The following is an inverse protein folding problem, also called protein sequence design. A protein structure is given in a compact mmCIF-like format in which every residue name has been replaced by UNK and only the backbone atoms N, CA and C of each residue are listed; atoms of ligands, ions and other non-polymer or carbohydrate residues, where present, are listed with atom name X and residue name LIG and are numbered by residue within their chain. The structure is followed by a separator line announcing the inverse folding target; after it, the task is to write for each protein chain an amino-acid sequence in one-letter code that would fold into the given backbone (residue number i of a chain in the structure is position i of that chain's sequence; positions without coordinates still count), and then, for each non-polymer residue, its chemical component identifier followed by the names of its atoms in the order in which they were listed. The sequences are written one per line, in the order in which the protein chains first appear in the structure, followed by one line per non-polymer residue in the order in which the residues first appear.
data_IF_456771442735
#
_entry.id   IF_456771442735
#
_cell.length_a   1.000
_cell.length_b   1.000
_cell.length_c   1.000
_cell.angle_alpha   90.00
_cell.angle_beta   90.00
_cell.angle_gamma   90.00
#
_symmetry.space_group_name_H-M   'P 1'
#
loop_
_entity.id
_entity.type
_entity.pdbx_description
1 polymer ?
#
# COMPACT_ATOMS: atom_id res chain seq x y z
N UNK A 1 -16.19 0.98 7.00
CA UNK A 1 -14.68 0.91 6.93
C UNK A 1 -13.93 1.31 8.74
N UNK A 2 -12.84 0.06 8.69
CA UNK A 2 -12.01 -0.16 10.01
C UNK A 2 -10.50 0.96 9.33
N UNK A 3 -10.51 2.17 10.05
CA UNK A 3 -9.09 2.68 10.47
C UNK A 3 -8.18 2.22 11.39
N UNK A 4 -7.60 1.24 10.80
CA UNK A 4 -6.45 0.73 11.28
C UNK A 4 -4.78 1.20 11.45
N UNK A 5 -4.15 0.83 12.63
CA UNK A 5 -2.87 1.07 12.79
C UNK A 5 -1.78 0.42 11.79
N UNK A 6 -0.75 0.95 11.63
CA UNK A 6 -0.35 0.43 10.88
C UNK A 6 0.61 -1.56 11.04
N UNK A 7 0.31 -1.24 12.61
CA UNK A 7 0.83 -3.00 12.94
C UNK A 7 -0.46 -4.05 12.75
N UNK A 8 -1.55 -3.08 13.08
CA UNK A 8 -3.10 -4.30 12.86
C UNK A 8 -3.25 -4.59 11.19
N UNK A 9 -2.94 -3.34 10.20
CA UNK A 9 -3.00 -3.86 8.78
C UNK A 9 -1.59 -4.41 8.39
N UNK A 10 -0.54 -5.12 9.05
CA UNK A 10 0.35 -5.63 8.53
C UNK A 10 0.20 -6.94 9.13
N UNK A 11 -0.48 -6.99 10.05
CA UNK A 11 -1.30 -8.09 10.62
C UNK A 11 -2.26 -9.05 9.78
N UNK A 12 -2.73 -8.40 9.16
CA UNK A 12 -3.76 -8.72 8.42
C UNK A 12 -3.97 -8.82 7.15
N UNK A 13 -3.23 -7.94 6.09
CA UNK A 13 -2.87 -8.08 5.16
C UNK A 13 -1.20 -7.89 4.85
N UNK A 14 0.00 -7.87 5.89
CA UNK A 14 1.11 -8.01 5.29
C UNK A 14 1.78 -8.88 4.00
N UNK A 15 0.95 -9.86 3.96
CA UNK A 15 1.70 -10.48 3.42
C UNK A 15 0.75 -10.46 1.96
N UNK A 16 0.41 -9.77 1.87
CA UNK A 16 -0.53 -9.75 0.23
C UNK A 16 0.54 -9.04 -0.62
N UNK A 17 -0.14 -9.82 -1.95
CA UNK A 17 0.91 -9.43 -2.94
C UNK A 17 0.55 -8.71 -3.88
N UNK A 18 1.02 -7.05 -4.20
CA UNK A 18 1.03 -5.95 -4.80
C UNK A 18 2.16 -5.98 -5.50
N UNK A 19 1.63 -5.25 -7.12
CA UNK A 19 2.75 -5.00 -7.77
C UNK A 19 2.49 -3.18 -7.96
N UNK A 20 4.07 -2.71 -8.67
CA UNK A 20 3.90 -1.44 -8.60
C UNK A 20 2.82 -1.09 -9.99
N UNK A 21 2.21 -0.15 -10.11
CA UNK A 21 1.24 0.63 -11.24
C UNK A 21 1.49 2.19 -11.90
N UNK A 22 1.90 3.16 -11.00
CA UNK A 22 2.36 4.41 -11.11
C UNK A 22 2.74 4.95 -9.99
N UNK A 23 3.54 6.35 -10.43
CA UNK A 23 4.32 7.15 -9.40
C UNK A 23 3.42 8.77 -9.84
N UNK A 24 2.92 9.22 -8.67
CA UNK A 24 3.08 10.71 -9.13
C UNK A 24 4.06 11.82 -8.34
N UNK A 25 4.83 12.92 -8.27
CA UNK A 25 5.66 13.25 -7.52
C UNK A 25 6.13 12.32 -6.45
N UNK A 26 6.18 12.50 -5.38
CA UNK A 26 6.74 11.74 -4.33
C UNK A 26 5.75 10.70 -3.63
N UNK A 27 4.80 10.36 -4.55
CA UNK A 27 3.76 8.86 -4.06
C UNK A 27 4.21 7.85 -4.99
N UNK A 28 4.06 6.79 -4.66
CA UNK A 28 4.23 5.40 -5.65
C UNK A 28 3.03 5.02 -5.15
N UNK A 29 2.28 4.00 -6.22
CA UNK A 29 1.14 3.50 -6.15
C UNK A 29 1.59 2.00 -6.66
N UNK A 30 0.67 1.00 -5.95
CA UNK A 30 0.84 -0.23 -5.99
C UNK A 30 -0.38 -1.18 -5.53
N UNK A 31 -0.94 -2.01 -6.48
CA UNK A 31 -1.79 -2.42 -6.47
C UNK A 31 -1.98 -3.94 -6.64
N UNK A 32 -3.28 -4.72 -5.71
CA UNK A 32 -3.24 -6.12 -6.12
C UNK A 32 -4.00 -6.77 -5.48
N UNK A 33 -4.72 -7.87 -5.43
CA UNK A 33 -5.59 -8.49 -4.72
C UNK A 33 -5.34 -9.84 -3.64
N UNK A 34 -6.58 -9.56 -2.96
CA UNK A 34 -6.07 -10.68 -1.51
C UNK A 34 -7.30 -11.21 -0.61
N UNK A 35 -8.03 -12.66 -1.76
CA UNK A 35 -9.44 -12.93 -1.23
C UNK A 35 -10.40 -12.42 -2.06
N UNK A 36 -10.27 -11.98 -3.35
CA UNK A 36 -11.18 -11.18 -4.10
C UNK A 36 -11.31 -9.93 -3.61
N UNK A 37 -10.54 -9.25 -2.75
CA UNK A 37 -10.87 -8.16 -2.11
C UNK A 37 -9.41 -7.14 -2.73
N UNK A 38 -9.67 -6.03 -3.54
CA UNK A 38 -8.44 -4.95 -3.72
C UNK A 38 -7.43 -4.14 -2.47
N UNK A 39 -6.36 -4.72 -2.75
CA UNK A 39 -5.72 -3.83 -2.42
C UNK A 39 -4.83 -2.47 -2.31
N UNK A 40 -4.88 -1.28 -2.20
CA UNK A 40 -3.96 -0.19 -2.45
C UNK A 40 -2.78 0.26 -1.83
N UNK A 41 -1.95 0.12 -1.82
CA UNK A 41 -0.86 0.42 -0.82
C UNK A 41 -0.07 1.91 -1.63
N UNK A 42 0.08 3.25 -1.12
CA UNK A 42 0.88 4.19 -1.61
C UNK A 42 2.07 4.12 -0.72
N UNK A 43 3.44 4.26 -1.29
CA UNK A 43 4.62 4.48 -0.19
C UNK A 43 5.06 6.10 -0.48
N UNK A 44 5.77 6.39 0.57
CA UNK A 44 6.90 7.95 0.47
C UNK A 44 5.39 9.24 0.61
N UNK A 45 5.79 9.99 0.00
CA UNK A 45 4.77 11.63 0.11
C UNK A 45 5.77 12.60 0.12
N UNK A 46 7.14 12.58 0.52
CA UNK A 46 7.59 13.40 0.61
C UNK A 46 9.22 13.58 -0.50
N UNK A 47 9.91 14.58 -0.41
CA UNK A 47 11.17 14.67 -1.39
C UNK A 47 11.76 13.60 -0.88
N UNK A 48 12.50 13.23 0.75
CA UNK A 48 13.17 12.38 1.18
C UNK A 48 13.45 11.07 1.08
N UNK A 49 12.63 10.73 0.92
CA UNK A 49 12.17 9.49 0.45
C UNK A 49 12.25 8.67 -1.37
N UNK A 50 12.22 9.47 -1.90
CA UNK A 50 11.92 9.10 -3.47
C UNK A 50 13.48 8.98 -4.05
N UNK A 51 14.36 9.73 -3.68
CA UNK A 51 15.87 9.62 -4.03
C UNK A 51 16.47 7.81 -3.62
N UNK A 52 15.56 7.22 -2.73
CA UNK A 52 16.12 5.73 -2.24
C UNK A 52 15.18 4.79 -2.64
N UNK A 53 13.93 5.04 -3.35
CA UNK A 53 13.37 4.09 -3.23
C UNK A 53 13.05 3.21 -5.16
N UNK A 54 13.47 2.68 -4.89
CA UNK A 54 13.81 1.29 -5.90
C UNK A 54 12.55 0.50 -6.62
N UNK A 55 11.54 0.77 -7.81
CA UNK A 55 10.76 0.27 -8.28
C UNK A 55 10.81 -0.74 -9.41
N UNK A 56 10.70 -2.06 -9.22
CA UNK A 56 10.28 -2.65 -10.55
C UNK A 56 9.12 -3.05 -11.12
N UNK A 57 8.86 -3.02 -12.07
CA UNK A 57 7.52 -3.43 -13.21
C UNK A 57 7.30 -4.47 -12.97
N UNK A 58 5.77 -5.16 -12.56
CA UNK A 58 5.99 -6.39 -12.70
C UNK A 58 6.64 -6.86 -11.91
N UNK A 59 7.18 -6.87 -10.64
CA UNK A 59 7.48 -7.22 -9.66
C UNK A 59 6.69 -7.11 -8.64
N UNK A 60 6.31 -8.45 -7.55
CA UNK A 60 5.48 -8.67 -6.83
C UNK A 60 6.06 -7.92 -5.46
N UNK A 61 5.66 -7.53 -4.33
CA UNK A 61 5.78 -7.14 -3.25
C UNK A 61 4.81 -7.58 -2.02
N UNK A 62 5.61 -7.93 -1.22
CA UNK A 62 4.51 -8.31 0.00
C UNK A 62 4.26 -7.21 0.74
N UNK A 63 3.28 -6.42 1.37
CA UNK A 63 2.43 -5.06 1.49
C UNK A 63 3.61 -5.30 3.19
N UNK A 64 3.89 -5.92 3.44
CA UNK A 64 5.42 -5.85 4.95
C UNK A 64 6.50 -5.62 4.38
N UNK A 65 6.75 -5.25 3.48
CA UNK A 65 7.93 -4.91 2.76
C UNK A 65 8.04 -3.99 2.34
N UNK A 66 6.81 -3.14 2.44
CA UNK A 66 6.75 -1.66 2.02
C UNK A 66 6.71 -0.61 3.16
N UNK A 67 7.39 0.44 3.10
CA UNK A 67 7.21 1.86 4.27
C UNK A 67 6.01 2.34 3.69
N UNK A 68 4.67 1.95 3.65
CA UNK A 68 3.72 2.45 3.62
C UNK A 68 2.89 3.90 4.21
N UNK A 69 2.60 4.50 3.73
CA UNK A 69 2.58 6.48 4.22
C UNK A 69 1.20 6.14 4.16
N UNK A 70 0.06 5.20 3.41
CA UNK A 70 -1.66 5.26 2.85
C UNK A 70 -1.57 3.83 2.24
N UNK A 71 -2.39 2.65 2.91
CA UNK A 71 -3.04 1.31 2.63
C UNK A 71 -4.54 1.78 2.58
N UNK A 72 -5.45 1.24 1.54
CA UNK A 72 -6.68 1.10 1.81
C UNK A 72 -6.99 -1.14 1.13
N UNK A 73 -7.88 -1.31 1.67
CA UNK A 73 -8.25 -2.60 1.00
C UNK A 73 -10.00 -2.50 0.91
N UNK A 74 -10.67 -2.54 -0.05
CA UNK A 74 -11.76 -2.90 -0.67
C UNK A 74 -12.53 -4.53 -0.70
N UNK A 75 -13.91 -4.13 -0.79
CA UNK A 75 -14.40 -5.23 -1.27
C UNK A 75 -15.54 -4.97 -1.90
N UNK A 76 -15.53 -5.15 -3.45
CA UNK A 76 -15.85 -4.27 -4.37
C UNK A 76 -15.66 -2.68 -4.28
N UNK A 77 -17.03 -1.72 -4.27
CA UNK A 77 -16.62 -0.82 -4.46
C UNK A 77 -16.31 0.02 -2.54
N UNK A 78 -16.90 -0.90 -1.90
CA UNK A 78 -16.77 -0.35 -0.29
C UNK A 78 -15.18 -0.96 0.31
N UNK A 79 -14.99 0.60 0.88
CA UNK A 79 -13.65 0.42 1.87
C UNK A 79 -13.86 -0.22 2.98
N UNK A 80 -13.24 -1.16 3.42
CA UNK A 80 -13.51 -2.09 4.65
C UNK A 80 -12.08 -1.88 5.48
N UNK A 81 -11.36 -1.43 4.80
CA UNK A 81 -9.89 -1.15 6.15
C UNK A 81 -9.24 -0.05 5.06
N UNK A 82 -8.60 0.74 6.30
CA UNK A 82 -7.57 1.83 5.83
C UNK A 82 -6.84 1.69 7.25
N UNK A 83 -5.00 2.55 6.15
CA UNK A 83 -4.44 2.71 7.03
C UNK A 83 -3.74 4.16 6.54
N UNK A 84 -3.70 5.60 7.54
CA UNK A 84 -3.08 6.89 6.62
C UNK A 84 -1.68 6.68 7.93
N UNK A 85 -0.89 7.07 7.63
CA UNK A 85 0.26 7.51 8.07
C UNK A 85 0.25 9.07 8.72
N UNK A 86 -0.05 9.58 9.85
CA UNK A 86 0.08 10.62 10.68
C UNK A 86 0.71 11.90 10.32
N UNK A 87 1.26 12.55 9.07
CA UNK A 87 1.86 13.88 8.81
C UNK A 87 2.10 14.44 10.34
#
# INVERSE_FOLDING_TARGET
MSKLNEKEFLEMYGESKVVFTSYYKYSFSFRGEFNGKSIYVSVGGNADDIYRFDVTAGKEYAVKELGMNYAEVKEGETTIAEFTDGW
#
